data_IF_194946830544
#
_entry.id   IF_194946830544
#
_cell.length_a   1.000
_cell.length_b   1.000
_cell.length_c   1.000
_cell.angle_alpha   90.00
_cell.angle_beta   90.00
_cell.angle_gamma   90.00
#
_symmetry.space_group_name_H-M   'P 1'
#
loop_
_entity.id
_entity.type
_entity.pdbx_description
1 polymer ?
#
# COMPACT_ATOMS: atom_id res chain seq x y z
N UNK A 1 7.88 34.47 -18.68
CA UNK A 1 7.59 32.96 -19.06
C UNK A 1 7.72 32.56 -19.99
N UNK A 2 8.84 31.66 -20.56
CA UNK A 2 8.25 31.89 -22.35
C UNK A 2 7.73 30.58 -22.72
N UNK A 3 7.40 29.55 -21.77
CA UNK A 3 6.58 28.35 -21.77
C UNK A 3 5.85 27.48 -20.88
N UNK A 4 4.66 26.84 -20.86
CA UNK A 4 4.73 25.76 -19.99
C UNK A 4 5.61 24.53 -19.70
N UNK A 5 5.61 24.21 -18.41
CA UNK A 5 6.30 22.72 -18.52
C UNK A 5 5.94 21.84 -17.35
N UNK A 6 5.98 20.81 -17.59
CA UNK A 6 5.99 20.01 -16.24
C UNK A 6 6.08 20.63 -14.94
N UNK A 7 5.06 20.06 -14.00
CA UNK A 7 5.34 20.96 -12.71
C UNK A 7 5.08 21.96 -12.19
N UNK A 8 4.28 23.16 -13.19
CA UNK A 8 4.30 24.22 -13.58
C UNK A 8 3.30 24.19 -12.51
N UNK A 9 2.73 25.28 -11.33
CA UNK A 9 1.84 25.20 -10.22
C UNK A 9 1.42 26.73 -10.75
N UNK A 10 0.23 26.71 -11.10
CA UNK A 10 -0.76 28.00 -11.78
C UNK A 10 -1.58 28.04 -10.53
N UNK A 11 -1.67 29.80 -10.41
CA UNK A 11 -2.30 30.38 -9.25
C UNK A 11 -3.68 30.29 -9.99
N UNK A 12 -5.41 29.87 -9.08
CA UNK A 12 -6.51 30.09 -9.07
C UNK A 12 -6.95 31.53 -9.76
N UNK A 13 -6.42 31.83 -10.57
CA UNK A 13 -6.80 33.77 -11.86
C UNK A 13 -8.25 33.17 -11.98
N UNK A 14 -9.01 34.62 -11.70
CA UNK A 14 -10.52 34.71 -12.28
C UNK A 14 -10.79 33.89 -13.67
N UNK A 15 -9.85 34.28 -14.79
CA UNK A 15 -9.73 33.85 -16.03
C UNK A 15 -9.16 31.98 -16.09
N UNK A 16 -8.51 31.22 -15.32
CA UNK A 16 -8.11 30.29 -15.14
C UNK A 16 -9.67 29.82 -14.69
N UNK A 17 -10.36 29.94 -13.50
CA UNK A 17 -11.37 29.25 -13.12
C UNK A 17 -13.05 29.98 -13.82
N UNK A 18 -12.63 30.62 -14.89
CA UNK A 18 -13.80 30.79 -16.03
C UNK A 18 -13.78 29.17 -16.92
N UNK A 19 -12.75 28.96 -17.18
CA UNK A 19 -11.75 27.84 -17.97
C UNK A 19 -12.47 26.58 -17.17
N UNK A 20 -12.17 26.10 -15.73
CA UNK A 20 -12.45 25.59 -14.73
C UNK A 20 -14.50 25.53 -14.97
N UNK A 21 -15.06 26.33 -14.67
CA UNK A 21 -16.43 26.46 -14.51
C UNK A 21 -17.04 26.04 -16.01
N UNK A 22 -16.18 26.13 -16.90
CA UNK A 22 -16.89 25.81 -18.46
C UNK A 22 -16.95 24.07 -18.35
N UNK A 23 -15.38 23.84 -17.95
CA UNK A 23 -14.92 22.26 -18.77
C UNK A 23 -15.18 21.45 -17.41
N UNK A 24 -15.07 22.19 -16.21
CA UNK A 24 -15.29 20.69 -14.96
C UNK A 24 -15.45 21.42 -13.52
N UNK A 25 -16.75 22.04 -13.40
CA UNK A 25 -17.48 22.95 -12.52
C UNK A 25 -16.97 23.08 -11.13
N UNK A 26 -16.83 21.62 -10.61
CA UNK A 26 -16.52 20.83 -9.20
C UNK A 26 -15.18 21.47 -9.11
N UNK A 27 -14.16 22.16 -9.62
CA UNK A 27 -12.42 22.56 -9.75
C UNK A 27 -12.68 23.88 -9.48
N UNK A 28 -13.91 24.69 -9.74
CA UNK A 28 -13.88 26.17 -9.26
C UNK A 28 -14.30 26.31 -8.10
N UNK A 29 -14.11 25.27 -6.97
CA UNK A 29 -14.22 25.43 -5.59
C UNK A 29 -13.26 25.73 -4.46
N UNK A 30 -13.84 26.53 -3.67
CA UNK A 30 -12.29 27.38 -2.78
C UNK A 30 -11.39 26.46 -2.12
N UNK A 31 -11.71 25.15 -1.63
CA UNK A 31 -10.94 23.95 -1.39
C UNK A 31 -9.61 24.07 -2.53
N UNK A 32 -9.65 24.30 -3.73
CA UNK A 32 -8.59 24.26 -4.45
C UNK A 32 -7.82 25.21 -4.78
N UNK A 33 -6.19 25.23 -3.92
CA UNK A 33 -6.03 26.40 -4.03
C UNK A 33 -5.19 27.13 -5.25
N UNK A 34 -4.73 26.39 -5.82
CA UNK A 34 -3.66 26.08 -6.98
C UNK A 34 -3.90 25.10 -7.86
N UNK A 35 -3.66 24.81 -9.01
CA UNK A 35 -3.33 23.56 -10.12
C UNK A 35 -2.03 23.70 -10.23
N UNK A 36 -1.63 22.47 -10.79
CA UNK A 36 -0.33 21.70 -11.12
C UNK A 36 0.12 21.13 -12.43
N UNK A 37 0.63 21.40 -13.49
CA UNK A 37 0.54 21.42 -14.78
C UNK A 37 0.87 19.66 -15.05
N UNK A 38 0.26 18.40 -15.45
CA UNK A 38 0.66 17.10 -15.45
C UNK A 38 1.32 16.71 -16.76
N UNK A 39 1.09 17.53 -17.98
CA UNK A 39 1.46 17.41 -19.49
C UNK A 39 2.88 17.51 -19.02
N UNK A 40 3.65 16.43 -20.44
CA UNK A 40 4.91 16.59 -20.06
C UNK A 40 5.55 18.08 -20.69
N UNK A 41 6.90 18.13 -20.51
CA UNK A 41 7.06 19.34 -20.88
C UNK A 41 7.51 19.40 -22.27
N UNK A 42 7.96 18.37 -22.98
CA UNK A 42 8.47 18.39 -24.25
C UNK A 42 6.99 18.34 -25.54
N UNK A 43 5.77 18.35 -24.69
CA UNK A 43 4.92 18.37 -26.01
C UNK A 43 4.16 19.56 -25.39
N UNK A 44 4.23 20.34 -24.33
CA UNK A 44 3.92 21.41 -24.25
C UNK A 44 4.58 23.27 -24.43
N UNK A 45 6.27 22.97 -25.14
CA UNK A 45 7.43 23.77 -25.34
C UNK A 45 6.62 24.51 -26.78
N UNK A 46 6.46 25.72 -27.02
CA UNK A 46 6.38 26.25 -28.18
C UNK A 46 7.33 26.35 -28.87
N UNK A 47 8.09 25.94 -30.53
CA UNK A 47 9.00 26.15 -31.37
C UNK A 47 8.82 27.14 -32.25
N UNK A 48 9.55 28.12 -32.43
CA UNK A 48 9.12 29.07 -33.74
C UNK A 48 7.90 29.84 -33.64
N UNK A 49 7.35 30.39 -32.33
CA UNK A 49 5.75 30.89 -32.20
C UNK A 49 5.06 29.86 -32.90
N UNK A 50 4.72 28.13 -32.93
CA UNK A 50 3.68 27.60 -32.90
C UNK A 50 3.20 27.39 -32.11
N UNK A 51 2.18 26.76 -31.93
CA UNK A 51 1.06 25.67 -31.46
C UNK A 51 2.28 24.56 -30.11
N UNK A 52 1.66 24.67 -29.37
CA UNK A 52 2.26 23.51 -28.35
C UNK A 52 1.79 21.83 -29.04
N UNK A 53 3.06 21.16 -29.03
CA UNK A 53 2.20 19.98 -29.64
C UNK A 53 1.18 19.18 -29.28
N UNK A 54 0.85 19.45 -27.68
CA UNK A 54 -0.24 18.58 -27.39
C UNK A 54 -1.42 19.22 -27.69
N UNK A 55 -2.17 18.55 -27.95
CA UNK A 55 -3.62 18.69 -28.10
C UNK A 55 -4.86 19.25 -26.69
N UNK A 56 -4.39 18.71 -25.34
CA UNK A 56 -4.90 18.92 -24.44
C UNK A 56 -3.41 18.99 -23.09
N UNK A 57 -4.10 19.94 -22.21
CA UNK A 57 -3.54 20.40 -21.02
C UNK A 57 -3.66 19.55 -20.08
N UNK A 58 -3.15 18.64 -19.29
CA UNK A 58 -3.87 18.00 -18.22
C UNK A 58 -2.96 19.31 -16.92
N UNK A 59 -4.07 19.17 -16.06
CA UNK A 59 -4.05 19.83 -14.53
C UNK A 59 -4.38 19.11 -13.61
N UNK A 60 -3.64 18.94 -12.46
CA UNK A 60 -4.13 18.81 -10.99
C UNK A 60 -4.38 19.60 -9.79
N UNK A 61 -5.59 19.14 -9.49
CA UNK A 61 -5.82 20.01 -8.28
C UNK A 61 -4.90 20.26 -7.20
N UNK A 62 -4.40 21.25 -6.83
CA UNK A 62 -3.50 21.03 -5.25
C UNK A 62 -4.38 21.59 -4.42
N UNK A 63 -4.31 21.51 -3.11
CA UNK A 63 -4.46 21.77 -1.87
C UNK A 63 -3.58 22.17 -0.90
N UNK A 64 -4.13 22.39 0.77
CA UNK A 64 -3.36 22.19 1.54
C UNK A 64 -2.56 20.64 1.93
N UNK A 65 -1.54 20.88 2.91
CA UNK A 65 -1.17 19.49 2.87
C UNK A 65 -1.92 19.20 4.67
N UNK A 66 -2.27 20.17 4.81
CA UNK A 66 -3.57 19.79 6.15
C UNK A 66 -4.61 18.97 5.69
N UNK A 67 -5.05 19.16 4.57
CA UNK A 67 -6.04 18.08 3.99
C UNK A 67 -5.91 16.79 4.10
N UNK A 68 -4.53 16.47 3.63
CA UNK A 68 -4.11 15.07 3.34
C UNK A 68 -3.93 14.77 4.64
N UNK A 69 -3.25 15.20 5.74
CA UNK A 69 -2.89 15.02 6.63
C UNK A 69 -4.34 14.44 7.98
N UNK A 70 -4.89 15.65 7.62
CA UNK A 70 -6.10 15.13 8.21
C UNK A 70 -6.69 13.91 7.83
N UNK A 71 -6.97 13.69 6.22
CA UNK A 71 -7.43 12.54 6.27
C UNK A 71 -6.59 10.89 6.94
N UNK A 72 -5.34 11.45 6.91
CA UNK A 72 -4.54 10.22 6.96
C UNK A 72 -4.83 9.91 8.81
N UNK A 73 -4.87 11.18 9.60
CA UNK A 73 -5.50 11.00 10.81
C UNK A 73 -6.77 10.31 10.85
N UNK A 74 -8.08 10.77 10.16
CA UNK A 74 -9.47 9.91 9.97
C UNK A 74 -9.11 8.40 9.88
N UNK A 75 -8.46 7.90 9.74
CA UNK A 75 -8.50 6.41 9.66
C UNK A 75 -8.00 5.47 11.17
N UNK A 76 -7.49 6.55 12.01
CA UNK A 76 -7.30 6.21 13.34
C UNK A 76 -8.44 6.03 13.93
N UNK A 77 -9.01 4.28 14.59
CA UNK A 77 -9.60 5.02 15.81
C UNK A 77 -9.97 5.06 16.98
N UNK A 78 -8.42 5.44 17.05
CA UNK A 78 -8.41 6.12 18.98
C UNK A 78 -7.92 7.29 19.05
N UNK A 79 -8.98 8.51 18.23
CA UNK A 79 -8.57 10.01 18.50
C UNK A 79 -10.07 10.41 18.88
N UNK A 80 -9.94 11.60 19.58
CA UNK A 80 -11.05 12.24 20.20
C UNK A 80 -10.74 13.91 19.95
N UNK A 81 -11.61 14.83 19.45
CA UNK A 81 -11.60 15.74 20.04
C UNK A 81 -11.98 16.78 21.14
N UNK A 82 -10.68 17.55 21.68
CA UNK A 82 -11.05 18.33 22.96
C UNK A 82 -10.15 19.51 23.03
N UNK A 83 -11.34 20.95 23.28
CA UNK A 83 -11.06 21.99 23.20
C UNK A 83 -10.40 22.53 21.98
N UNK A 84 -11.53 21.80 21.02
CA UNK A 84 -11.13 22.13 18.99
C UNK A 84 -9.43 21.68 19.18
N UNK A 85 -9.07 21.30 20.02
CA UNK A 85 -7.90 20.23 19.29
C UNK A 85 -7.78 18.48 19.38
N UNK A 86 -7.17 18.18 18.31
CA UNK A 86 -7.30 16.85 18.35
C UNK A 86 -5.93 15.75 18.73
N UNK A 87 -6.24 14.87 19.87
CA UNK A 87 -5.98 13.71 20.46
C UNK A 87 -6.00 12.46 19.73
N UNK A 88 -4.73 11.91 19.63
CA UNK A 88 -4.76 10.51 19.01
C UNK A 88 -3.65 9.71 19.85
N UNK A 89 -3.80 8.66 20.30
CA UNK A 89 -2.76 7.65 20.98
C UNK A 89 -1.17 7.43 19.94
N UNK A 90 -0.37 7.60 21.14
CA UNK A 90 1.28 7.62 20.34
C UNK A 90 1.57 6.77 19.55
N UNK A 91 0.29 5.51 20.14
CA UNK A 91 0.26 4.50 19.39
C UNK A 91 0.95 4.84 17.38
N UNK A 92 -0.05 5.64 17.14
CA UNK A 92 0.07 5.80 15.73
C UNK A 92 0.93 7.06 15.09
N UNK A 93 1.64 7.40 16.37
CA UNK A 93 2.85 8.30 15.82
C UNK A 93 4.00 7.78 14.61
N UNK A 94 4.32 6.44 14.93
CA UNK A 94 5.38 6.07 14.14
C UNK A 94 4.63 6.05 12.59
N UNK A 95 3.16 5.23 12.69
CA UNK A 95 2.65 5.56 11.26
C UNK A 95 2.53 6.83 10.38
N UNK A 96 1.92 7.43 11.36
CA UNK A 96 1.78 9.25 10.74
C UNK A 96 3.13 9.76 10.38
N UNK A 97 4.12 9.62 11.06
CA UNK A 97 5.81 10.06 10.43
C UNK A 97 5.96 9.16 9.33
N UNK A 98 6.03 8.11 9.09
CA UNK A 98 5.94 7.02 7.83
C UNK A 98 5.19 7.94 6.62
N UNK A 99 3.90 8.33 6.88
CA UNK A 99 2.95 8.77 5.66
C UNK A 99 3.49 10.43 5.84
N UNK A 100 3.90 11.26 6.78
CA UNK A 100 4.35 12.66 6.04
C UNK A 100 5.78 12.69 5.52
N UNK A 101 6.55 11.11 6.09
CA UNK A 101 7.99 11.31 5.22
C UNK A 101 7.83 10.74 3.49
N UNK A 102 6.74 10.05 3.49
CA UNK A 102 6.34 9.61 2.53
C UNK A 102 5.79 11.10 1.06
N UNK A 103 5.11 11.71 1.85
CA UNK A 103 4.65 12.84 1.02
C UNK A 103 5.88 13.78 1.15
N UNK A 104 6.50 14.06 2.32
CA UNK A 104 7.75 15.24 1.95
C UNK A 104 8.79 14.80 0.88
N UNK A 105 8.69 13.37 0.90
CA UNK A 105 10.02 12.67 0.08
C UNK A 105 9.14 12.89 -1.41
N UNK A 106 8.12 12.95 -1.94
CA UNK A 106 7.54 12.68 -3.12
C UNK A 106 7.80 11.09 -3.54
N UNK A 107 7.26 10.26 -2.55
CA UNK A 107 7.21 8.70 -2.34
C UNK A 107 5.68 8.52 -2.44
N UNK A 108 4.29 8.91 -2.10
CA UNK A 108 3.28 8.74 -1.99
C UNK A 108 2.68 8.61 -3.56
N UNK A 109 2.23 7.49 -3.94
CA UNK A 109 1.49 7.23 -5.66
C UNK A 109 0.80 8.66 -5.90
N UNK A 110 -0.74 9.13 -4.59
CA UNK A 110 -1.67 9.79 -5.15
C UNK A 110 -0.86 11.16 -4.77
N UNK A 111 -0.26 11.85 -4.27
CA UNK A 111 0.09 13.27 -3.17
C UNK A 111 1.62 13.52 -4.56
N UNK A 112 1.80 15.22 -4.30
CA UNK A 112 2.80 15.48 -4.83
C UNK A 112 3.22 16.37 -4.02
N UNK A 113 3.68 16.82 -3.28
CA UNK A 113 3.99 17.63 -1.90
C UNK A 113 4.72 18.94 -2.91
N UNK A 114 4.41 19.98 -2.34
CA UNK A 114 4.77 21.29 -3.01
C UNK A 114 5.25 21.95 -1.55
N UNK A 115 6.58 22.45 -1.27
CA UNK A 115 6.45 23.00 -0.18
C UNK A 115 6.45 24.75 -0.43
N UNK A 116 6.01 25.79 0.02
CA UNK A 116 5.99 26.99 0.24
C UNK A 116 6.82 27.33 -0.21
N UNK A 117 6.64 28.60 -1.16
CA UNK A 117 7.65 29.46 -1.87
C UNK A 117 6.53 30.82 -1.97
N UNK A 118 6.63 31.78 -0.27
CA UNK A 118 5.62 33.03 -0.72
C UNK A 118 6.09 33.68 -1.73
N UNK A 119 7.38 33.81 -2.07
CA UNK A 119 8.44 35.03 -2.82
C UNK A 119 8.17 34.88 -3.99
N UNK A 120 7.29 33.63 -4.09
CA UNK A 120 7.02 33.12 -5.71
C UNK A 120 5.29 33.21 -5.88
N UNK A 121 4.92 32.99 -4.75
CA UNK A 121 3.18 33.19 -4.36
C UNK A 121 2.61 31.84 -4.25
N UNK A 122 3.64 31.14 -3.90
CA UNK A 122 2.84 29.62 -3.08
C UNK A 122 2.79 29.81 -1.76
N UNK A 123 1.49 30.24 -1.00
CA UNK A 123 1.98 30.58 0.43
C UNK A 123 1.60 29.31 1.38
N UNK A 124 1.07 28.11 1.17
CA UNK A 124 1.44 27.79 1.98
C UNK A 124 1.70 25.96 1.86
N UNK A 125 2.04 25.06 1.94
CA UNK A 125 2.94 23.92 2.23
C UNK A 125 1.43 22.90 1.81
N UNK A 126 1.47 22.57 0.62
CA UNK A 126 0.40 21.81 -0.37
C UNK A 126 0.62 20.47 -1.36
N UNK A 127 -0.21 19.71 -1.39
CA UNK A 127 -0.36 18.63 -1.97
C UNK A 127 -1.15 18.61 -3.60
N UNK A 128 -0.89 18.27 -4.57
CA UNK A 128 -1.16 17.87 -5.72
C UNK A 128 -1.87 16.98 -5.98
N UNK A 129 -2.79 16.96 -5.83
CA UNK A 129 -3.82 15.32 -6.06
C UNK A 129 -3.74 14.84 -7.48
N UNK A 130 -3.06 13.98 -7.51
CA UNK A 130 -2.26 13.22 -8.88
C UNK A 130 -3.43 12.30 -9.58
N UNK A 131 -4.25 11.87 -8.93
CA UNK A 131 -5.26 10.73 -9.48
C UNK A 131 -6.49 11.79 -9.73
N UNK A 132 -6.80 13.09 -9.74
CA UNK A 132 -7.74 14.17 -10.02
C UNK A 132 -7.18 14.89 -10.89
N UNK A 133 -7.25 14.23 -11.99
CA UNK A 133 -6.62 14.81 -13.78
C UNK A 133 -7.86 15.51 -14.71
N UNK A 134 -7.25 17.16 -14.82
CA UNK A 134 -8.45 17.80 -15.64
C UNK A 134 -7.90 17.72 -16.65
N UNK A 135 -8.81 17.58 -17.48
CA UNK A 135 -7.98 17.81 -18.85
C UNK A 135 -8.63 19.04 -20.14
N UNK A 136 -8.08 20.37 -20.31
CA UNK A 136 -8.30 21.31 -21.19
C UNK A 136 -7.81 21.44 -22.33
N UNK A 137 -8.40 22.15 -23.37
CA UNK A 137 -8.06 21.76 -24.95
C UNK A 137 -6.59 23.03 -24.57
N UNK A 138 -5.70 22.94 -24.94
CA UNK A 138 -4.70 23.55 -24.85
C UNK A 138 -4.39 24.56 -26.26
N UNK A 139 -5.29 24.44 -27.35
CA UNK A 139 -5.30 25.75 -28.41
C UNK A 139 -6.40 27.03 -27.92
N UNK A 140 -6.79 26.35 -27.23
CA UNK A 140 -7.71 27.74 -26.41
C UNK A 140 -7.36 28.40 -25.05
N UNK A 141 -6.77 27.65 -24.15
CA UNK A 141 -6.62 27.71 -22.75
C UNK A 141 -4.92 27.94 -22.27
N UNK A 142 -4.27 27.41 -23.18
CA UNK A 142 -2.46 27.45 -22.87
C UNK A 142 -1.86 28.97 -22.32
N UNK A 143 -2.44 30.35 -23.22
CA UNK A 143 -2.10 31.29 -22.90
C UNK A 143 -2.82 31.77 -21.01
N UNK A 144 -3.43 31.15 -20.87
CA UNK A 144 -4.47 31.44 -19.87
C UNK A 144 -3.67 30.50 -18.49
N UNK A 145 -3.42 29.32 -18.89
CA UNK A 145 -2.69 28.85 -18.24
C UNK A 145 -0.98 29.56 -17.99
N UNK A 146 -0.51 29.88 -18.86
CA UNK A 146 0.66 30.49 -18.66
C UNK A 146 0.74 31.83 -17.90
N UNK A 147 -0.47 32.75 -18.07
CA UNK A 147 -0.52 33.82 -17.62
C UNK A 147 -0.82 33.48 -16.22
N UNK A 148 -1.19 32.51 -15.59
CA UNK A 148 -1.90 32.00 -14.14
C UNK A 148 -0.49 31.17 -13.54
N UNK A 149 0.74 31.08 -14.44
CA UNK A 149 2.00 30.07 -13.81
C UNK A 149 2.52 31.29 -12.88
N UNK A 150 3.43 30.67 -11.73
CA UNK A 150 3.66 31.22 -10.68
C UNK A 150 4.76 30.71 -10.02
N UNK A 151 4.79 29.34 -9.93
CA UNK A 151 6.05 28.59 -9.66
C UNK A 151 6.42 27.80 -11.10
N UNK A 152 7.99 27.13 -11.08
CA UNK A 152 8.23 26.19 -11.74
C UNK A 152 9.39 24.92 -10.73
N UNK A 153 9.20 24.02 -11.67
CA UNK A 153 9.46 22.62 -10.61
C UNK A 153 11.00 22.98 -11.08
N UNK A 154 12.07 22.34 -10.58
CA UNK A 154 13.20 22.24 -10.89
C UNK A 154 13.54 20.94 -11.63
N UNK A 155 14.46 20.78 -12.36
CA UNK A 155 14.50 19.27 -13.30
C UNK A 155 14.41 18.23 -12.48
N UNK A 156 14.89 17.81 -11.55
CA UNK A 156 14.77 16.60 -10.89
C UNK A 156 13.74 16.39 -9.97
N UNK A 157 12.66 17.71 -9.80
CA UNK A 157 11.50 17.46 -9.09
C UNK A 157 9.89 16.93 -10.28
N UNK A 158 10.77 17.57 -11.06
CA UNK A 158 10.12 17.26 -12.21
C UNK A 158 9.74 15.48 -13.02
N UNK A 159 11.38 15.48 -13.25
CA UNK A 159 11.13 14.12 -13.58
C UNK A 159 10.29 13.09 -12.82
N UNK A 160 10.97 13.36 -11.48
CA UNK A 160 9.72 13.21 -9.96
C UNK A 160 8.55 12.38 -10.30
N UNK A 161 7.67 13.70 -10.62
CA UNK A 161 6.75 14.52 -10.92
C UNK A 161 5.61 13.38 -12.67
N UNK A 162 6.85 13.39 -13.31
CA UNK A 162 6.87 12.75 -14.42
C UNK A 162 6.86 11.13 -14.45
N UNK A 163 7.75 10.49 -13.79
CA UNK A 163 7.76 8.91 -13.20
C UNK A 163 6.58 9.03 -12.42
N UNK A 164 6.12 9.59 -11.19
CA UNK A 164 4.43 9.38 -10.62
C UNK A 164 3.29 8.88 -11.52
N UNK A 165 3.51 10.11 -12.53
CA UNK A 165 2.05 10.10 -13.51
C UNK A 165 2.15 9.26 -14.32
N UNK A 166 3.38 8.84 -14.66
CA UNK A 166 3.78 7.53 -15.98
C UNK A 166 3.17 6.48 -14.89
N UNK A 167 3.71 5.58 -13.56
CA UNK A 167 2.92 5.07 -12.88
C UNK A 167 1.23 4.71 -13.11
N UNK A 168 0.94 6.20 -12.54
CA UNK A 168 -0.55 5.99 -12.19
C UNK A 168 -1.38 5.47 -14.19
N UNK A 169 -1.09 6.76 -14.94
CA UNK A 169 -1.99 7.08 -16.18
C UNK A 169 -0.99 5.84 -17.04
N UNK A 170 0.33 5.81 -17.46
CA UNK A 170 0.53 5.35 -18.48
C UNK A 170 1.06 3.43 -17.71
N UNK A 171 0.01 3.11 -17.50
CA UNK A 171 -0.08 1.89 -17.23
C UNK A 171 0.18 0.91 -18.96
N UNK A 172 1.01 0.18 -19.80
CA UNK A 172 0.57 -0.24 -20.85
C UNK A 172 -0.21 -1.30 -20.58
N UNK A 173 -0.93 -1.14 -21.41
CA UNK A 173 -2.23 -2.10 -21.39
C UNK A 173 -1.59 -3.56 -21.63
N UNK A 174 -0.96 -4.05 -20.82
CA UNK A 174 -0.18 -5.46 -20.44
C UNK A 174 -1.68 -5.99 -20.46
N UNK A 175 -2.44 -7.51 -21.04
CA UNK A 175 -3.08 -8.23 -20.30
C UNK A 175 -2.67 -8.82 -19.02
N UNK A 176 -3.62 -8.44 -18.29
CA UNK A 176 -3.45 -8.62 -16.77
C UNK A 176 -4.16 -10.45 -16.94
N UNK A 177 -3.01 -11.47 -16.06
CA UNK A 177 -3.18 -12.51 -16.20
C UNK A 177 -4.68 -13.05 -15.87
N UNK A 178 -5.06 -12.01 -15.37
CA UNK A 178 -6.88 -12.51 -14.85
C UNK A 178 -7.36 -11.10 -15.08
N UNK A 179 -8.83 -10.83 -15.56
CA UNK A 179 -9.65 -12.12 -16.20
C UNK A 179 -8.91 -12.62 -17.60
N UNK A 180 -8.29 -12.09 -18.56
CA UNK A 180 -7.69 -12.15 -19.82
C UNK A 180 -6.72 -13.40 -19.87
N UNK A 181 -5.95 -13.88 -19.34
CA UNK A 181 -4.83 -14.81 -19.88
C UNK A 181 -5.58 -16.04 -19.29
N UNK A 182 -6.16 -15.87 -18.01
CA UNK A 182 -6.41 -17.16 -17.23
C UNK A 182 -7.97 -16.44 -16.81
N UNK A 183 -9.21 -17.34 -16.94
CA UNK A 183 -10.48 -16.75 -17.29
C UNK A 183 -11.13 -16.43 -16.16
N UNK A 184 -10.95 -16.98 -14.86
CA UNK A 184 -11.17 -16.51 -13.37
C UNK A 184 -10.26 -16.54 -12.14
N UNK A 185 -10.55 -16.05 -10.95
CA UNK A 185 -9.92 -15.40 -10.04
C UNK A 185 -9.39 -17.17 -9.38
N UNK A 186 -10.39 -18.08 -9.07
CA UNK A 186 -10.18 -19.61 -8.99
C UNK A 186 -8.93 -20.25 -9.43
N UNK A 187 -9.14 -20.46 -10.86
CA UNK A 187 -7.98 -20.81 -12.17
C UNK A 187 -6.56 -20.47 -11.78
N UNK A 188 -6.45 -18.87 -11.58
CA UNK A 188 -5.71 -18.22 -11.53
C UNK A 188 -4.78 -18.74 -9.82
N UNK A 189 -5.58 -18.69 -8.43
CA UNK A 189 -5.13 -18.66 -7.85
C UNK A 189 -4.39 -20.43 -7.86
N UNK A 190 -5.36 -21.40 -8.50
CA UNK A 190 -4.62 -23.28 -8.64
C UNK A 190 -3.29 -22.76 -9.35
N UNK A 191 -2.79 -21.88 -10.46
CA UNK A 191 -1.80 -21.56 -11.14
C UNK A 191 -1.05 -20.95 -10.11
N UNK A 192 -0.93 -20.13 -9.47
CA UNK A 192 0.05 -19.57 -8.39
C UNK A 192 0.07 -20.79 -7.36
N UNK A 193 -0.41 -21.56 -7.16
CA UNK A 193 -0.27 -22.40 -6.00
C UNK A 193 0.52 -23.38 -6.52
N UNK A 194 -0.13 -24.33 -7.76
CA UNK A 194 0.81 -25.18 -8.97
C UNK A 194 2.59 -24.32 -8.69
N UNK A 195 2.56 -23.24 -9.31
CA UNK A 195 3.47 -22.53 -9.27
C UNK A 195 4.67 -22.39 -8.20
N UNK A 196 3.93 -21.95 -7.36
CA UNK A 196 5.17 -22.54 -5.89
C UNK A 196 5.13 -23.75 -5.82
N UNK A 197 4.44 -24.49 -5.90
CA UNK A 197 5.03 -25.81 -5.11
C UNK A 197 5.97 -26.72 -6.12
N UNK A 198 6.25 -26.22 -7.27
CA UNK A 198 7.30 -26.58 -8.14
C UNK A 198 8.45 -25.70 -7.72
N UNK A 199 8.59 -24.95 -6.70
CA UNK A 199 9.67 -23.97 -6.20
C UNK A 199 10.14 -24.37 -5.09
N UNK A 200 8.92 -24.89 -3.77
CA UNK A 200 8.84 -24.79 -2.14
C UNK A 200 7.84 -26.20 -2.17
N UNK A 201 8.90 -26.61 -1.31
CA UNK A 201 8.18 -27.76 -0.05
C UNK A 201 8.01 -27.03 0.61
N UNK A 202 6.42 -27.75 1.55
CA UNK A 202 5.76 -27.48 2.51
C UNK A 202 6.08 -28.10 3.57
N UNK A 203 6.56 -27.70 4.81
CA UNK A 203 6.76 -28.40 5.73
C UNK A 203 5.54 -27.69 7.22
N UNK A 204 4.48 -28.50 7.64
CA UNK A 204 4.23 -27.66 8.79
C UNK A 204 4.59 -27.21 10.02
N UNK A 205 4.50 -25.73 10.49
CA UNK A 205 4.88 -25.02 11.49
C UNK A 205 5.54 -25.71 12.68
N UNK A 206 4.52 -26.39 13.02
CA UNK A 206 4.56 -27.48 14.33
C UNK A 206 6.34 -28.42 13.93
N UNK A 207 6.22 -28.44 12.63
CA UNK A 207 7.22 -29.96 13.01
C UNK A 207 8.86 -28.65 11.92
N UNK A 208 8.86 -27.50 11.35
CA UNK A 208 9.71 -27.28 10.56
C UNK A 208 10.60 -26.91 11.55
N UNK A 209 10.98 -26.98 12.87
CA UNK A 209 12.17 -26.94 13.66
C UNK A 209 12.96 -28.41 13.83
N UNK A 210 11.47 -29.31 13.95
CA UNK A 210 12.40 -30.99 14.27
C UNK A 210 12.61 -31.38 12.46
N UNK A 211 12.32 -30.84 11.68
CA UNK A 211 12.54 -30.94 10.21
C UNK A 211 14.04 -30.11 9.64
N UNK A 212 14.00 -29.32 10.17
CA UNK A 212 15.64 -28.87 9.89
C UNK A 212 16.74 -29.42 10.75
N UNK A 213 16.72 -29.85 12.22
CA UNK A 213 17.26 -30.60 12.96
C UNK A 213 17.51 -31.95 12.34
N UNK A 214 16.43 -32.71 11.66
CA UNK A 214 16.82 -34.14 10.76
C UNK A 214 17.43 -34.26 9.77
N UNK A 215 17.14 -32.89 9.29
CA UNK A 215 17.78 -32.66 7.57
C UNK A 215 19.20 -32.51 7.30
N UNK A 216 20.08 -31.99 8.43
CA UNK A 216 21.06 -32.12 8.42
C UNK A 216 21.76 -33.85 8.12
N UNK A 217 21.53 -34.86 8.80
CA UNK A 217 22.36 -35.67 8.80
C UNK A 217 20.93 -36.69 8.07
N UNK A 218 20.15 -36.65 7.33
CA UNK A 218 19.28 -37.45 6.44
C UNK A 218 19.60 -37.68 5.42
N UNK A 219 19.89 -38.40 4.13
CA UNK A 219 20.23 -39.13 3.36
C UNK A 219 18.81 -39.16 2.00
N UNK A 220 17.87 -38.64 2.70
CA UNK A 220 16.29 -38.65 2.25
C UNK A 220 15.03 -37.61 2.74
N UNK A 221 14.35 -37.53 2.15
CA UNK A 221 13.16 -36.85 2.51
C UNK A 221 12.36 -37.74 3.30
N UNK A 222 11.99 -38.64 2.99
CA UNK A 222 11.26 -39.91 3.64
C UNK A 222 12.15 -40.37 5.13
N UNK A 223 13.15 -40.07 4.97
CA UNK A 223 14.05 -40.47 6.67
C UNK A 223 13.71 -39.61 7.31
N UNK A 224 13.58 -38.14 7.16
CA UNK A 224 13.74 -36.99 7.51
C UNK A 224 11.85 -36.73 7.88
N UNK A 225 11.03 -37.72 7.15
CA UNK A 225 9.59 -37.28 7.64
C UNK A 225 9.12 -38.57 8.69
N UNK A 226 9.87 -39.70 8.51
CA UNK A 226 9.64 -40.82 9.52
C UNK A 226 10.28 -40.34 10.85
N UNK A 227 11.48 -39.63 10.92
CA UNK A 227 11.86 -39.21 12.22
C UNK A 227 11.40 -38.03 12.98
N UNK A 228 10.81 -36.93 11.75
CA UNK A 228 9.84 -36.15 12.78
C UNK A 228 8.71 -36.95 13.43
N UNK A 229 7.92 -37.89 12.51
CA UNK A 229 6.88 -38.66 12.85
C UNK A 229 7.27 -39.00 14.12
N UNK A 230 8.03 -39.70 14.25
CA UNK A 230 8.86 -41.07 15.49
C UNK A 230 8.83 -39.80 16.86
N UNK A 231 9.60 -38.51 16.49
CA UNK A 231 9.68 -37.47 17.90
C UNK A 231 8.03 -36.60 18.14
N UNK A 232 7.06 -37.09 17.02
CA UNK A 232 5.63 -36.52 17.18
C UNK A 232 4.92 -37.42 17.99
N UNK A 233 5.37 -38.56 18.07
CA UNK A 233 4.80 -39.83 18.63
C UNK A 233 5.12 -39.88 20.01
N UNK A 234 6.29 -39.48 20.22
CA UNK A 234 7.28 -40.04 21.34
C UNK A 234 6.99 -38.53 22.24
N UNK A 235 6.99 -37.18 21.52
CA UNK A 235 6.29 -36.12 22.47
C UNK A 235 4.24 -36.59 22.90
N UNK A 236 4.10 -37.15 21.87
CA UNK A 236 2.30 -37.38 22.42
C UNK A 236 2.54 -38.16 23.73
N UNK A 237 3.51 -39.53 23.56
CA UNK A 237 3.17 -40.15 24.84
C UNK A 237 3.72 -39.65 25.91
N UNK A 238 4.87 -38.90 25.80
CA UNK A 238 5.15 -38.25 26.60
C UNK A 238 4.52 -37.40 27.66
N UNK A 239 3.26 -36.59 26.77
CA UNK A 239 2.57 -35.91 26.88
C UNK A 239 1.81 -36.51 27.96
N UNK A 240 1.14 -37.60 27.45
CA UNK A 240 0.18 -38.52 27.83
C UNK A 240 0.42 -38.98 29.33
N UNK A 241 2.05 -39.20 29.37
CA UNK A 241 2.63 -39.89 30.37
C UNK A 241 2.21 -38.70 31.56
N UNK A 242 2.25 -37.48 31.11
CA UNK A 242 2.92 -36.46 32.22
C UNK A 242 1.49 -35.81 32.92
N UNK A 243 0.44 -36.26 31.61
CA UNK A 243 -1.29 -36.04 31.92
C UNK A 243 -1.63 -36.85 32.92
N UNK A 244 -1.69 -37.99 32.46
CA UNK A 244 -1.91 -39.69 33.68
C UNK A 244 -1.11 -38.98 35.12
N UNK A 245 -0.22 -38.76 35.18
CA UNK A 245 0.76 -38.54 36.49
C UNK A 245 0.34 -37.62 37.22
N UNK A 246 0.14 -36.29 36.97
CA UNK A 246 -0.88 -35.18 37.01
C UNK A 246 -2.50 -35.49 37.52
N UNK A 247 -2.90 -36.23 37.00
CA UNK A 247 -4.75 -36.83 37.67
C UNK A 247 -4.55 -37.47 38.60
N UNK A 248 -3.77 -38.60 38.06
CA UNK A 248 -3.47 -39.80 39.70
C UNK A 248 -2.57 -39.33 40.34
N UNK A 249 -1.80 -38.40 40.31
CA UNK A 249 -1.33 -37.65 42.01
C UNK A 249 -2.22 -37.03 42.43
N UNK A 250 -3.81 -36.42 42.09
CA UNK A 250 -5.14 -35.72 42.81
C UNK A 250 -5.99 -36.35 42.80
N UNK A 251 -6.13 -37.88 42.23
CA UNK A 251 -7.03 -38.89 42.51
C UNK A 251 -6.40 -39.68 42.87
N UNK A 252 -6.99 -41.07 43.82
CA UNK A 252 -6.09 -42.19 44.23
C UNK A 252 -7.07 -42.90 43.38
N UNK A 253 -6.20 -43.46 42.25
CA UNK A 253 -6.66 -44.47 40.59
C UNK A 253 -5.46 -45.65 41.14
N UNK A 254 -6.69 -46.67 41.23
CA UNK A 254 -6.21 -48.22 41.19
C UNK A 254 -5.06 -48.36 40.12
N UNK A 255 -4.55 -49.65 40.03
CA UNK A 255 -3.42 -49.77 38.78
C UNK A 255 -4.59 -50.12 37.45
N UNK A 256 -5.86 -50.91 37.70
CA UNK A 256 -5.97 -51.57 36.31
C UNK A 256 -7.25 -49.76 35.84
N UNK A 257 -7.81 -48.84 36.69
CA UNK A 257 -8.37 -47.35 36.36
C UNK A 257 -7.16 -46.94 35.91
N UNK A 258 -5.91 -46.90 36.33
CA UNK A 258 -4.61 -46.02 35.07
C UNK A 258 -5.01 -46.60 34.22
N UNK A 259 -4.81 -47.82 33.46
CA UNK A 259 -5.07 -48.44 32.21
C UNK A 259 -6.27 -47.65 30.91
N UNK A 260 -7.44 -47.83 31.95
CA UNK A 260 -8.33 -47.94 31.59
C UNK A 260 -8.41 -46.03 31.36
N UNK A 261 -8.42 -45.47 31.85
CA UNK A 261 -7.95 -44.04 32.00
C UNK A 261 -6.86 -43.66 30.87
N UNK A 262 -5.73 -44.42 30.48
CA UNK A 262 -4.63 -44.21 29.53
C UNK A 262 -5.23 -44.53 28.22
N UNK A 263 -6.23 -45.36 28.57
CA UNK A 263 -6.48 -45.90 26.69
C UNK A 263 -7.64 -44.70 26.62
N UNK A 264 -8.48 -44.34 27.15
CA UNK A 264 -9.40 -43.13 27.49
C UNK A 264 -8.88 -41.88 26.82
N UNK A 265 -8.13 -41.44 27.19
CA UNK A 265 -7.44 -40.22 26.91
C UNK A 265 -6.56 -40.15 25.87
N UNK A 266 -5.80 -41.34 25.16
CA UNK A 266 -5.46 -41.58 23.92
C UNK A 266 -6.31 -41.59 22.77
N UNK A 267 -7.34 -42.38 23.15
CA UNK A 267 -8.96 -42.22 22.16
C UNK A 267 -8.96 -41.11 21.87
N UNK A 268 -8.98 -40.13 22.74
CA UNK A 268 -10.00 -38.49 22.98
C UNK A 268 -9.05 -37.81 21.44
N UNK A 269 -9.95 -37.36 20.87
CA UNK A 269 -9.04 -36.15 19.83
C UNK A 269 -8.79 -34.67 20.33
N UNK A 270 -9.36 -34.15 21.20
CA UNK A 270 -9.19 -32.77 21.97
C UNK A 270 -8.09 -33.48 22.46
N UNK A 271 -7.54 -34.18 23.11
CA UNK A 271 -6.25 -34.38 24.44
C UNK A 271 -5.44 -34.44 23.23
N UNK A 272 -5.52 -35.55 22.70
CA UNK A 272 -4.47 -36.13 21.20
C UNK A 272 -4.04 -35.09 20.35
N UNK A 273 -4.99 -33.78 20.04
CA UNK A 273 -4.64 -32.40 19.20
C UNK A 273 -3.69 -31.28 20.22
N UNK A 274 -4.61 -31.46 21.45
CA UNK A 274 -3.47 -30.50 22.45
C UNK A 274 -2.30 -31.18 22.92
N UNK A 275 -1.89 -32.35 22.86
CA UNK A 275 -0.75 -32.78 23.54
C UNK A 275 0.39 -32.82 22.01
N UNK A 276 -0.21 -32.08 20.42
CA UNK A 276 0.68 -32.17 19.54
C UNK A 276 1.02 -31.38 19.15
N UNK A 277 0.68 -30.09 19.83
CA UNK A 277 1.20 -28.87 19.60
C UNK A 277 2.74 -28.40 20.44
#
# INVERSE_FOLDING_TARGET
MKSLRQGDVLKRTPELLDVLREVHPHYADDKYTYFQVLTQSCDLVRRNDAQCKSRYISLAAVRSIDVVVQRAIEKYEKKTIFQNQLYCSEQHKAALKDVINKLLNNNDSNHFFLRATPESGLMLDSCTLLHLSISIQASLHYDTCLAAKIVELKENFRAKLGWLVGNLYSRVGTEDYVPSAIADKPAYDAFVNEMIDRYVAWVPQSDFASFLSNAKDANSLTEITERVNQQREKKRDSGLEQLLGAITNKINVSADDKIALRNILAAHPVVMKGLSK
#
